data_IF_109522941987
#
_entry.id   IF_109522941987
#
_cell.length_a   1.000
_cell.length_b   1.000
_cell.length_c   1.000
_cell.angle_alpha   90.00
_cell.angle_beta   90.00
_cell.angle_gamma   90.00
#
_symmetry.space_group_name_H-M   'P 1'
#
loop_
_entity.id
_entity.type
_entity.pdbx_description
1 polymer ?
#
# COMPACT_ATOMS: atom_id res chain seq x y z
N UNK A 1 15.74 7.33 -0.26
CA UNK A 1 14.96 6.02 -1.21
C UNK A 1 14.98 6.73 -2.35
N UNK A 2 15.38 6.18 -3.10
CA UNK A 2 15.70 6.59 -4.92
C UNK A 2 14.79 5.54 -5.25
N UNK A 3 15.05 5.48 -6.93
CA UNK A 3 14.54 4.54 -7.97
C UNK A 3 15.50 3.70 -8.38
N UNK A 4 16.66 4.02 -8.77
CA UNK A 4 18.00 3.28 -8.51
C UNK A 4 17.76 2.12 -7.53
N UNK A 5 17.33 2.39 -6.86
CA UNK A 5 17.35 1.59 -5.31
C UNK A 5 16.18 0.71 -5.14
N UNK A 6 15.18 0.91 -5.65
CA UNK A 6 13.70 0.16 -5.58
C UNK A 6 13.77 -0.53 -6.72
N UNK A 7 13.48 -2.19 -6.29
CA UNK A 7 13.54 -2.77 -6.89
C UNK A 7 11.80 -3.50 -6.80
N UNK A 8 11.42 -3.73 -8.07
CA UNK A 8 9.84 -4.30 -7.95
C UNK A 8 9.64 -5.80 -8.76
N UNK A 9 8.99 -6.35 -8.20
CA UNK A 9 8.64 -7.63 -8.50
C UNK A 9 7.13 -8.11 -8.66
N UNK A 10 6.27 -7.99 -9.63
CA UNK A 10 5.07 -8.41 -10.31
C UNK A 10 4.40 -10.39 -10.38
N UNK A 11 3.59 -10.70 -9.70
CA UNK A 11 3.13 -11.95 -9.99
C UNK A 11 2.46 -12.19 -10.36
N UNK A 12 1.64 -12.54 -11.19
CA UNK A 12 0.34 -13.19 -11.75
C UNK A 12 0.01 -14.53 -11.58
N UNK A 13 -0.59 -14.63 -10.25
CA UNK A 13 -0.89 -15.93 -9.68
C UNK A 13 -2.28 -16.42 -9.92
N UNK A 14 -2.79 -17.65 -10.67
CA UNK A 14 -4.05 -17.47 -11.07
C UNK A 14 -5.09 -18.07 -10.01
N UNK A 15 -4.59 -18.52 -8.79
CA UNK A 15 -5.70 -19.19 -7.99
C UNK A 15 -5.61 -17.99 -6.83
N UNK A 16 -5.42 -16.59 -6.51
CA UNK A 16 -4.64 -16.07 -6.02
C UNK A 16 -6.28 -15.07 -5.97
N UNK A 17 -7.14 -14.47 -5.45
CA UNK A 17 -8.22 -13.87 -5.48
C UNK A 17 -7.99 -12.19 -4.60
N UNK A 18 -7.09 -12.03 -4.25
CA UNK A 18 -6.98 -10.82 -3.52
C UNK A 18 -5.60 -10.01 -4.05
N UNK A 19 -5.58 -8.73 -3.77
CA UNK A 19 -3.54 -7.69 -4.20
C UNK A 19 -3.01 -7.91 -3.10
N UNK A 20 -1.76 -8.88 -3.28
CA UNK A 20 -0.92 -9.08 -2.09
C UNK A 20 0.28 -7.97 -2.55
N UNK A 21 0.81 -6.78 -1.58
CA UNK A 21 2.11 -6.36 -1.59
C UNK A 21 2.28 -5.99 -0.64
N UNK A 22 3.86 -6.91 -0.92
CA UNK A 22 5.12 -6.92 -0.36
C UNK A 22 6.23 -6.06 0.10
N UNK A 23 7.08 -5.23 0.76
CA UNK A 23 7.94 -4.12 0.72
C UNK A 23 8.54 -4.47 1.78
N UNK A 24 10.04 -4.83 1.32
CA UNK A 24 11.33 -4.93 2.07
C UNK A 24 12.13 -3.93 2.06
N UNK A 25 12.34 -3.16 3.54
CA UNK A 25 13.82 -2.27 3.20
C UNK A 25 14.86 -2.81 4.41
N UNK A 26 15.74 -1.86 4.22
CA UNK A 26 16.81 -2.22 5.11
C UNK A 26 17.76 -1.05 4.46
N UNK A 27 18.30 -1.04 5.92
CA UNK A 27 19.41 0.52 5.95
C UNK A 27 19.91 0.38 7.41
N UNK A 28 20.65 1.64 7.98
CA UNK A 28 21.23 1.65 9.24
C UNK A 28 19.94 1.90 10.21
N UNK A 29 18.89 1.89 10.17
CA UNK A 29 17.30 1.51 10.96
C UNK A 29 17.46 0.42 11.13
N UNK A 30 17.35 -0.71 10.75
CA UNK A 30 17.87 -2.49 10.76
C UNK A 30 16.73 -2.60 9.19
N UNK A 31 16.05 -3.66 9.92
CA UNK A 31 14.72 -4.02 8.52
C UNK A 31 13.76 -3.79 8.67
N UNK A 32 12.73 -3.23 7.69
CA UNK A 32 11.55 -3.32 7.37
C UNK A 32 10.57 -4.41 6.80
N UNK A 33 9.50 -4.86 7.24
CA UNK A 33 8.78 -5.91 6.20
C UNK A 33 7.18 -5.15 6.56
N UNK A 34 6.70 -4.98 5.15
CA UNK A 34 5.07 -4.59 5.30
C UNK A 34 4.58 -5.20 4.38
N UNK A 35 3.56 -6.19 4.97
CA UNK A 35 2.74 -6.89 4.18
C UNK A 35 0.82 -6.39 4.27
N UNK A 36 0.65 -6.49 2.77
CA UNK A 36 -0.97 -6.14 2.97
C UNK A 36 -1.96 -6.93 1.81
N UNK A 37 -2.95 -7.11 2.22
CA UNK A 37 -3.36 -7.72 1.30
C UNK A 37 -4.67 -7.30 1.24
N UNK A 38 -5.06 -7.06 0.22
CA UNK A 38 -6.48 -6.16 -0.46
C UNK A 38 -7.40 -6.64 -1.11
N UNK A 39 -8.40 -6.84 -0.68
CA UNK A 39 -9.48 -7.32 -1.52
C UNK A 39 -9.46 -6.50 -2.88
N UNK A 40 -10.03 -6.83 -3.83
CA UNK A 40 -10.27 -5.85 -5.33
C UNK A 40 -11.72 -4.99 -4.93
N UNK A 41 -11.08 -3.95 -5.65
CA UNK A 41 -12.53 -3.03 -5.02
C UNK A 41 -13.88 -3.15 -6.29
N UNK A 42 -15.35 -3.47 -5.50
CA UNK A 42 -16.03 -4.68 -5.89
C UNK A 42 -16.80 -3.47 -7.05
N UNK A 43 -16.78 -2.07 -7.64
CA UNK A 43 -17.05 -1.36 -8.40
C UNK A 43 -15.63 -1.22 -9.18
N UNK A 44 -14.50 -1.42 -9.05
CA UNK A 44 -12.98 -1.40 -9.93
C UNK A 44 -12.31 -2.64 -9.85
N UNK A 45 -11.99 -3.81 -9.97
CA UNK A 45 -11.68 -4.83 -9.63
C UNK A 45 -9.83 -4.98 -10.40
N UNK A 46 -9.83 -3.36 -10.78
CA UNK A 46 -8.25 -3.40 -11.29
C UNK A 46 -7.70 -2.65 -10.27
N UNK A 47 -8.27 -1.87 -9.32
CA UNK A 47 -7.77 -1.36 -8.78
C UNK A 47 -7.91 -2.07 -7.06
N UNK A 48 -6.74 -1.31 -6.29
CA UNK A 48 -7.20 -1.65 -4.27
C UNK A 48 -8.48 -1.18 -4.03
N UNK A 49 -8.68 -1.37 -2.85
CA UNK A 49 -9.94 -0.89 -2.23
C UNK A 49 -8.85 0.08 -1.34
N UNK A 50 -8.17 -0.28 -0.52
CA UNK A 50 -7.22 0.95 0.59
C UNK A 50 -6.69 2.43 -0.65
N UNK A 51 -6.25 2.00 -1.84
CA UNK A 51 -6.50 3.38 -2.35
C UNK A 51 -7.32 4.05 -2.38
N UNK A 52 -8.53 4.24 -2.68
CA UNK A 52 -9.69 5.02 -2.40
C UNK A 52 -9.50 5.53 -0.62
N UNK A 53 -9.58 4.63 -0.01
CA UNK A 53 -9.71 4.65 1.55
C UNK A 53 -8.16 5.75 1.85
N UNK A 54 -7.23 5.51 1.28
CA UNK A 54 -6.40 6.24 1.57
C UNK A 54 -6.48 7.85 1.14
N UNK A 55 -7.47 8.13 0.25
CA UNK A 55 -7.34 9.36 -0.51
C UNK A 55 -8.17 9.73 0.73
N UNK A 56 -9.58 9.03 0.92
CA UNK A 56 -10.17 9.45 2.06
C UNK A 56 -9.87 10.23 2.83
N UNK A 57 -8.54 9.05 3.72
CA UNK A 57 -7.99 9.33 5.18
C UNK A 57 -7.53 10.62 4.79
N UNK A 58 -6.94 10.94 3.32
CA UNK A 58 -5.86 12.40 3.61
C UNK A 58 -7.23 13.31 3.52
N UNK A 59 -8.32 13.78 2.68
CA UNK A 59 -8.96 14.42 2.91
C UNK A 59 -9.28 14.88 4.74
N UNK A 60 -9.75 13.90 5.27
CA UNK A 60 -10.08 13.55 6.55
C UNK A 60 -9.33 14.74 7.54
N UNK A 61 -7.84 14.11 7.08
CA UNK A 61 -6.47 14.96 7.41
C UNK A 61 -6.08 16.05 7.29
N UNK A 62 -7.11 16.22 6.25
CA UNK A 62 -6.46 18.00 6.29
C UNK A 62 -7.72 18.75 6.28
N UNK A 63 -9.00 18.68 6.91
CA UNK A 63 -10.12 18.75 7.86
C UNK A 63 -10.20 18.83 9.10
N UNK A 64 -9.26 18.10 9.58
CA UNK A 64 -9.38 17.57 11.20
C UNK A 64 -8.29 18.51 11.81
N UNK A 65 -8.74 19.41 12.65
CA UNK A 65 -7.57 19.66 13.98
C UNK A 65 -6.70 18.68 14.22
N UNK A 66 -7.23 17.16 14.82
CA UNK A 66 -6.18 16.41 15.08
C UNK A 66 -5.82 15.27 13.95
N UNK A 67 -4.36 15.14 13.99
CA UNK A 67 -3.88 14.37 13.17
C UNK A 67 -2.84 13.09 13.99
N UNK A 68 -3.67 12.17 13.47
CA UNK A 68 -2.87 10.92 14.08
C UNK A 68 -2.09 10.13 13.07
N UNK A 69 -0.75 10.12 13.36
CA UNK A 69 0.62 9.83 12.31
C UNK A 69 0.66 10.55 11.52
N UNK A 70 1.89 10.63 10.79
CA UNK A 70 2.73 11.63 9.75
C UNK A 70 2.17 12.38 8.55
#
# INVERSE_FOLDING_TARGET
IGLDRTKVKVVADPVIRFNSHKILAHGKFGRLRAEVENLPNPKNPSTSYLASLSAIALLKKIVNPLQIGI
#
